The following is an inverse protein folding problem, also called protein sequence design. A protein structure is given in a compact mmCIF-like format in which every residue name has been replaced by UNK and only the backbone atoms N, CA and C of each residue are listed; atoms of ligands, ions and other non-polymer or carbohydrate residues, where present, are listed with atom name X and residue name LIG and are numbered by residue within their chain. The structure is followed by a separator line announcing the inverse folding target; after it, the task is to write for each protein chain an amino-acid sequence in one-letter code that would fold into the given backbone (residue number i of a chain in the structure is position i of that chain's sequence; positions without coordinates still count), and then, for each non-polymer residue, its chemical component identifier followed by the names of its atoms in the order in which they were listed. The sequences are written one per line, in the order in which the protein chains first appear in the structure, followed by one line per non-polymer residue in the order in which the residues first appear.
data_IF_122188431302
#
_entry.id   IF_122188431302
#
_cell.length_a   1.000
_cell.length_b   1.000
_cell.length_c   1.000
_cell.angle_alpha   90.00
_cell.angle_beta   90.00
_cell.angle_gamma   90.00
#
_symmetry.space_group_name_H-M   'P 1'
#
loop_
_entity.id
_entity.type
_entity.pdbx_description
1 polymer ?
#
# COMPACT_ATOMS: atom_id res chain seq x y z
N UNK A 1 16.70 -0.83 7.02
CA UNK A 1 15.51 -1.26 6.48
C UNK A 1 14.05 -0.81 6.91
N UNK A 2 14.14 -1.04 8.51
CA UNK A 2 12.90 0.06 9.30
C UNK A 2 12.44 1.07 8.54
N UNK A 3 13.34 2.31 8.38
CA UNK A 3 13.10 3.41 7.46
C UNK A 3 12.09 3.20 6.32
N UNK A 4 12.74 2.32 5.16
CA UNK A 4 12.11 1.61 3.98
C UNK A 4 10.99 1.49 4.33
N UNK A 5 10.59 0.80 5.33
CA UNK A 5 9.37 -0.11 5.55
C UNK A 5 8.10 0.75 5.76
N UNK A 6 8.44 1.70 7.05
CA UNK A 6 7.55 2.85 7.50
C UNK A 6 7.53 3.73 6.36
N UNK A 7 8.18 4.02 5.43
CA UNK A 7 8.01 4.92 4.15
C UNK A 7 6.88 4.22 3.56
N UNK A 8 6.74 2.87 3.46
CA UNK A 8 6.21 1.89 2.07
C UNK A 8 5.05 2.16 3.05
N UNK A 9 4.62 1.99 4.08
CA UNK A 9 3.44 1.62 4.87
C UNK A 9 2.99 3.19 4.97
N UNK A 10 3.26 4.51 5.13
CA UNK A 10 2.69 5.53 4.76
C UNK A 10 2.26 5.49 2.92
N UNK A 11 3.15 5.21 1.87
CA UNK A 11 2.88 5.48 0.72
C UNK A 11 1.49 4.73 0.54
N UNK A 12 1.29 3.14 1.44
CA UNK A 12 0.21 2.44 0.83
C UNK A 12 -1.04 3.18 1.12
N UNK A 13 -1.26 4.10 2.76
CA UNK A 13 -2.23 4.65 2.78
C UNK A 13 -2.63 5.43 1.98
N UNK A 14 -1.27 6.09 1.33
CA UNK A 14 -1.80 7.36 0.27
C UNK A 14 -2.03 6.87 -0.83
N UNK A 15 -1.79 6.25 -1.09
CA UNK A 15 -2.39 5.24 -2.45
C UNK A 15 -3.90 4.60 -2.48
N UNK A 16 -3.96 4.47 -1.35
CA UNK A 16 -5.49 3.71 -0.81
C UNK A 16 -6.04 4.87 -0.69
N UNK A 17 -5.92 6.07 0.10
CA UNK A 17 -6.68 7.51 -0.15
C UNK A 17 -6.92 8.06 -1.41
N UNK A 18 -5.97 8.26 -2.40
CA UNK A 18 -6.08 8.67 -3.33
C UNK A 18 -6.54 7.80 -4.70
N UNK A 19 -6.62 7.13 -4.09
CA UNK A 19 -7.69 5.60 -4.83
C UNK A 19 -9.37 5.94 -4.71
N UNK A 20 -9.05 6.54 -3.69
CA UNK A 20 -11.04 6.74 -2.82
C UNK A 20 -11.67 7.92 -3.35
N UNK A 21 -10.51 9.08 -3.45
CA UNK A 21 -10.63 10.42 -4.17
C UNK A 21 -11.23 10.49 -5.42
N UNK A 22 -11.02 8.99 -6.37
CA UNK A 22 -11.24 9.04 -7.76
C UNK A 22 -12.37 7.79 -7.94
N UNK A 23 -13.26 7.49 -6.60
CA UNK A 23 -14.78 6.57 -7.36
C UNK A 23 -15.62 7.45 -6.53
N UNK A 24 -16.71 7.48 -7.42
CA UNK A 24 -17.81 8.24 -7.38
C UNK A 24 -18.45 8.72 -6.08
N UNK A 25 -18.88 9.87 -5.90
CA UNK A 25 -19.18 10.31 -4.39
C UNK A 25 -20.32 9.52 -3.55
N UNK A 26 -21.02 8.60 -4.70
CA UNK A 26 -21.89 7.59 -3.75
C UNK A 26 -21.70 5.82 -3.49
N UNK A 27 -19.92 5.76 -4.27
CA UNK A 27 -19.05 4.43 -3.95
C UNK A 27 -18.78 4.58 -2.50
N UNK A 28 -19.02 3.68 -1.62
CA UNK A 28 -18.54 2.85 -0.53
C UNK A 28 -17.02 3.05 -0.58
N UNK A 29 -16.36 3.84 0.61
CA UNK A 29 -15.03 3.70 0.48
C UNK A 29 -14.23 2.69 0.27
N UNK A 30 -13.41 2.18 -0.34
CA UNK A 30 -13.10 0.68 -0.81
C UNK A 30 -12.26 0.36 0.66
N UNK A 31 -11.93 1.02 1.88
CA UNK A 31 -11.31 0.74 2.90
C UNK A 31 -12.58 0.87 3.71
N UNK A 32 -13.75 0.95 3.74
CA UNK A 32 -14.89 0.36 4.13
C UNK A 32 -15.24 -0.98 5.03
N UNK A 33 -14.75 -1.41 3.33
CA UNK A 33 -15.33 -3.19 3.16
C UNK A 33 -14.39 -3.70 4.05
N UNK A 34 -13.17 -3.56 3.72
CA UNK A 34 -12.09 -4.33 4.61
C UNK A 34 -12.05 -4.08 6.35
N UNK A 35 -12.12 -5.25 6.87
CA UNK A 35 -11.76 -5.42 8.70
C UNK A 35 -10.31 -4.82 8.56
N UNK A 36 -9.79 -4.84 9.89
CA UNK A 36 -8.65 -4.10 10.08
C UNK A 36 -7.53 -5.46 9.86
N UNK A 37 -8.11 -6.23 10.28
CA UNK A 37 -7.24 -7.82 9.92
C UNK A 37 -7.17 -8.12 8.33
N UNK A 38 -8.44 -7.83 7.49
CA UNK A 38 -7.52 -7.70 6.02
C UNK A 38 -6.71 -6.42 5.52
N UNK A 39 -7.52 -5.50 6.04
CA UNK A 39 -6.27 -4.16 6.15
C UNK A 39 -4.87 -4.28 6.31
N UNK A 40 -4.53 -4.96 7.20
CA UNK A 40 -3.06 -4.83 8.19
C UNK A 40 -2.26 -6.40 7.08
N UNK A 41 -3.25 -7.24 6.36
CA UNK A 41 -2.72 -8.20 5.52
C UNK A 41 -2.18 -7.55 4.27
N UNK A 42 -3.28 -6.81 3.78
CA UNK A 42 -3.30 -6.01 2.51
C UNK A 42 -2.14 -5.19 2.42
N UNK A 43 -1.09 -4.52 3.74
CA UNK A 43 -0.57 -3.81 4.18
C UNK A 43 0.77 -4.18 3.80
N UNK A 44 0.72 -5.57 4.34
CA UNK A 44 1.77 -5.81 4.60
C UNK A 44 2.26 -7.04 3.48
N UNK A 45 1.54 -7.52 2.59
CA UNK A 45 1.49 -7.89 1.19
C UNK A 45 2.70 -6.88 0.58
N UNK A 46 1.59 -5.87 0.51
CA UNK A 46 1.55 -4.76 -0.59
C UNK A 46 3.43 -4.29 0.16
N UNK A 47 3.59 -3.99 1.19
CA UNK A 47 4.76 -3.65 1.28
C UNK A 47 5.79 -4.60 0.94
N UNK A 48 5.90 -6.19 1.14
CA UNK A 48 6.79 -7.26 0.97
C UNK A 48 6.95 -7.30 -0.71
N UNK A 49 6.04 -7.10 -1.42
CA UNK A 49 5.74 -6.70 -2.94
C UNK A 49 6.92 -5.67 -3.07
N UNK A 50 6.38 -4.77 -2.31
CA UNK A 50 7.73 -3.38 -3.20
C UNK A 50 9.27 -3.56 -2.84
N UNK A 51 9.15 -4.24 -1.81
CA UNK A 51 10.59 -4.68 -1.17
C UNK A 51 11.48 -5.15 -2.08
N UNK A 52 10.54 -6.29 -2.34
CA UNK A 52 10.66 -7.61 -3.22
C UNK A 52 11.45 -6.65 -4.89
N UNK A 53 10.20 -5.94 -5.57
CA UNK A 53 10.53 -5.06 -6.76
C UNK A 53 11.91 -4.40 -6.34
N UNK A 54 11.84 -3.60 -5.45
CA UNK A 54 13.59 -2.75 -5.28
C UNK A 54 14.61 -3.84 -4.84
N UNK A 55 14.48 -5.03 -3.90
CA UNK A 55 15.34 -5.70 -4.30
C UNK A 55 15.92 -6.35 -5.66
N UNK A 56 14.93 -6.55 -6.47
CA UNK A 56 14.88 -6.84 -8.01
C UNK A 56 15.81 -5.93 -8.99
N UNK A 57 15.55 -5.24 -8.97
CA UNK A 57 15.89 -3.84 -9.80
C UNK A 57 17.57 -3.66 -9.63
N UNK A 58 18.67 -4.68 -10.44
CA UNK A 58 20.22 -4.66 -10.71
C UNK A 58 20.40 -3.09 -10.79
N UNK A 59 21.11 -2.65 -9.56
CA UNK A 59 21.23 -1.58 -9.94
C UNK A 59 22.45 -1.46 -11.36
N UNK A 60 22.16 -0.83 -12.70
CA UNK A 60 22.79 -0.75 -13.59
C UNK A 60 24.29 -0.13 -13.17
N UNK A 61 24.64 -0.88 -14.01
CA UNK A 61 26.89 -0.56 -13.73
C UNK A 61 26.91 0.73 -14.37
#
# INVERSE_FOLDING_TARGET
METLISQLKKDFYSQLSASQSKTLPHSAPTLSLLTAEELLELETAWVQLNVWKKNQLPTAP
#
